data_IF_082955562062
#
_entry.id   IF_082955562062
#
_cell.length_a   1.000
_cell.length_b   1.000
_cell.length_c   1.000
_cell.angle_alpha   90.00
_cell.angle_beta   90.00
_cell.angle_gamma   90.00
#
_symmetry.space_group_name_H-M   'P 1'
#
loop_
_entity.id
_entity.type
_entity.pdbx_description
1 polymer ?
#
# COMPACT_ATOMS: atom_id res chain seq x y z
N UNK A 1 18.16 -15.15 -5.26
CA UNK A 1 18.19 -15.64 -4.21
C UNK A 1 18.38 -17.48 -3.82
N UNK A 2 17.74 -18.16 -4.69
CA UNK A 2 17.94 -19.97 -4.32
C UNK A 2 19.37 -20.20 -5.12
N UNK A 3 19.82 -19.86 -6.02
CA UNK A 3 21.37 -20.38 -6.17
C UNK A 3 22.35 -19.19 -5.94
N UNK A 4 22.37 -18.36 -5.69
CA UNK A 4 23.25 -17.67 -5.05
C UNK A 4 23.11 -17.65 -3.44
N UNK A 5 22.02 -16.93 -2.90
CA UNK A 5 22.28 -16.55 -1.59
C UNK A 5 22.15 -18.36 -0.78
N UNK A 6 20.97 -18.66 -1.14
CA UNK A 6 20.90 -20.01 -0.69
C UNK A 6 21.85 -20.81 -0.86
N UNK A 7 21.80 -21.07 -2.18
CA UNK A 7 23.17 -22.07 -2.36
C UNK A 7 24.52 -21.80 -2.40
N UNK A 8 25.10 -20.70 -2.24
CA UNK A 8 26.28 -20.31 -2.05
C UNK A 8 27.07 -19.18 -0.51
N UNK A 9 25.72 -18.43 -0.59
CA UNK A 9 26.06 -17.45 0.84
C UNK A 9 25.58 -18.51 1.93
N UNK A 10 24.88 -19.14 2.40
CA UNK A 10 24.16 -19.78 3.99
C UNK A 10 24.90 -20.89 3.91
N UNK A 11 25.61 -21.72 3.23
CA UNK A 11 26.81 -22.98 4.06
C UNK A 11 28.07 -22.35 4.13
N UNK A 12 28.39 -21.16 3.75
CA UNK A 12 29.67 -20.09 4.25
C UNK A 12 29.21 -19.83 5.59
N UNK A 13 28.11 -19.27 6.12
CA UNK A 13 27.69 -18.45 6.99
C UNK A 13 27.41 -19.85 8.15
N UNK A 14 26.89 -20.53 7.68
CA UNK A 14 26.65 -21.87 8.51
C UNK A 14 28.17 -22.70 8.83
N UNK A 15 29.13 -22.47 7.83
CA UNK A 15 30.75 -23.62 8.35
C UNK A 15 30.91 -22.30 9.29
N UNK A 16 30.62 -21.11 9.40
CA UNK A 16 31.09 -20.27 10.57
C UNK A 16 30.20 -20.29 11.78
N UNK A 17 29.46 -21.28 11.91
CA UNK A 17 28.86 -21.57 13.15
C UNK A 17 27.55 -20.86 13.10
N UNK A 18 27.21 -20.29 12.10
CA UNK A 18 25.65 -19.45 12.23
C UNK A 18 24.86 -19.91 11.44
N UNK A 19 24.04 -20.41 12.31
CA UNK A 19 22.73 -21.09 11.03
C UNK A 19 21.28 -19.77 11.16
N UNK A 20 21.34 -20.11 9.40
CA UNK A 20 20.12 -19.33 9.08
C UNK A 20 19.11 -20.12 8.65
N UNK A 21 17.56 -18.83 8.75
CA UNK A 21 16.58 -19.57 8.40
C UNK A 21 15.92 -18.20 7.52
N UNK A 22 15.22 -18.35 6.74
CA UNK A 22 14.10 -17.37 5.76
C UNK A 22 13.39 -16.45 7.19
N UNK A 23 13.30 -15.85 6.91
CA UNK A 23 12.39 -14.73 7.67
C UNK A 23 11.20 -15.10 7.83
N UNK A 24 10.54 -14.76 9.36
CA UNK A 24 9.18 -16.19 9.64
C UNK A 24 8.61 -15.23 10.83
N UNK A 25 7.12 -15.24 11.23
CA UNK A 25 6.40 -15.05 11.66
C UNK A 25 5.88 -16.16 12.46
N UNK A 26 6.12 -16.15 13.74
CA UNK A 26 5.18 -17.49 14.23
C UNK A 26 3.39 -17.30 14.53
N UNK A 27 2.96 -18.06 14.07
CA UNK A 27 1.65 -18.15 14.22
C UNK A 27 0.86 -18.36 15.56
N UNK A 28 0.62 -17.42 15.87
CA UNK A 28 0.94 -17.03 17.45
C UNK A 28 2.02 -17.30 18.60
N UNK A 29 1.83 -17.96 19.76
CA UNK A 29 2.79 -18.02 20.74
C UNK A 29 3.36 -19.74 20.73
N UNK A 30 2.68 -20.07 20.14
CA UNK A 30 2.71 -21.87 20.29
C UNK A 30 3.68 -22.35 18.94
N UNK A 31 5.50 -22.06 18.91
CA UNK A 31 5.64 -22.40 17.54
C UNK A 31 5.21 -23.59 16.25
N UNK A 32 4.86 -24.26 17.70
CA UNK A 32 4.05 -25.86 16.96
C UNK A 32 2.96 -25.61 15.58
N UNK A 33 2.42 -24.48 15.87
CA UNK A 33 1.67 -24.13 15.30
C UNK A 33 1.50 -23.12 13.73
N UNK A 34 3.18 -23.23 13.82
CA UNK A 34 4.13 -22.82 12.51
C UNK A 34 4.13 -21.64 12.34
N UNK A 35 4.64 -21.70 10.98
CA UNK A 35 5.45 -20.28 10.65
C UNK A 35 4.74 -19.60 9.58
N UNK A 36 4.68 -18.76 9.19
CA UNK A 36 3.98 -17.36 7.76
C UNK A 36 5.18 -16.52 7.50
N UNK A 37 5.25 -16.54 5.91
CA UNK A 37 6.49 -15.40 5.60
C UNK A 37 5.67 -14.13 5.75
N UNK A 38 6.53 -12.89 5.75
CA UNK A 38 6.16 -11.92 5.65
C UNK A 38 5.90 -11.28 4.77
N UNK A 39 4.85 -10.26 4.00
CA UNK A 39 4.71 -9.92 2.87
C UNK A 39 5.18 -8.04 3.14
N UNK A 40 6.47 -8.19 3.09
CA UNK A 40 6.73 -6.51 3.17
C UNK A 40 6.18 -5.25 2.19
N UNK A 41 4.91 -4.89 2.51
CA UNK A 41 4.81 -3.68 1.67
C UNK A 41 5.66 -2.50 1.61
N UNK A 42 5.59 -1.65 0.57
CA UNK A 42 6.33 -0.66 -0.30
C UNK A 42 7.17 0.06 0.92
N UNK A 43 6.48 0.54 2.19
CA UNK A 43 7.06 0.92 3.26
C UNK A 43 8.23 0.61 3.60
N UNK A 44 8.70 -0.60 3.45
CA UNK A 44 9.82 -1.45 4.12
C UNK A 44 10.77 -1.66 3.27
N UNK A 45 11.88 -1.23 2.97
CA UNK A 45 13.33 -1.59 2.19
C UNK A 45 13.18 -3.19 1.38
N UNK A 46 12.76 -3.86 1.88
CA UNK A 46 12.53 -5.63 1.44
C UNK A 46 11.08 -5.45 0.39
N UNK A 47 10.22 -4.27 0.49
CA UNK A 47 9.60 -4.29 -0.10
C UNK A 47 9.12 -3.29 -1.00
N UNK A 48 10.75 -2.19 -1.06
CA UNK A 48 10.68 -0.87 -1.79
C UNK A 48 11.66 -1.74 -3.14
N UNK A 49 12.75 -2.43 -2.48
CA UNK A 49 13.76 -2.34 -3.63
C UNK A 49 13.65 -2.97 -4.62
N UNK A 50 12.46 -4.46 -4.49
CA UNK A 50 11.76 -5.08 -5.36
C UNK A 50 10.72 -4.21 -6.38
N UNK A 51 10.74 -3.46 -6.06
CA UNK A 51 9.83 -2.02 -6.49
C UNK A 51 10.34 -1.38 -7.68
N UNK A 52 11.59 -0.89 -7.40
CA UNK A 52 12.66 -0.82 -7.60
C UNK A 52 13.37 -1.32 -9.04
N UNK A 53 13.29 -2.61 -8.75
CA UNK A 53 13.78 -3.88 -9.84
C UNK A 53 15.16 -4.03 -9.05
N UNK A 54 15.26 -4.08 -7.67
CA UNK A 54 16.78 -4.23 -7.21
C UNK A 54 15.93 -5.30 -6.30
N UNK A 55 17.72 -5.95 -5.64
CA UNK A 55 17.47 -7.22 -5.06
C UNK A 55 17.53 -6.50 -3.37
N UNK A 56 16.83 -6.88 -2.93
CA UNK A 56 17.12 -6.21 -1.16
C UNK A 56 17.56 -7.85 0.22
N UNK A 57 17.84 -7.21 0.64
CA UNK A 57 18.21 -8.56 2.10
C UNK A 57 17.77 -7.67 3.38
N UNK A 58 17.16 -8.44 4.09
CA UNK A 58 17.23 -7.90 5.73
C UNK A 58 17.43 -9.00 6.30
N UNK A 59 18.39 -8.59 7.28
CA UNK A 59 19.07 -9.34 8.35
C UNK A 59 18.67 -9.09 9.61
N UNK A 60 17.81 -10.72 10.02
CA UNK A 60 17.32 -10.21 11.49
C UNK A 60 17.94 -11.29 12.59
N UNK A 61 19.07 -10.72 14.09
CA UNK A 61 19.40 -11.96 14.35
C UNK A 61 18.44 -11.65 15.74
N UNK A 62 18.07 -12.88 16.00
CA UNK A 62 17.38 -13.06 17.88
C UNK A 62 17.96 -12.74 18.49
N UNK A 63 17.20 -11.79 19.15
CA UNK A 63 17.89 -10.54 20.35
C UNK A 63 18.51 -11.49 22.09
N UNK A 64 17.39 -12.47 21.95
CA UNK A 64 18.11 -13.64 23.12
C UNK A 64 19.07 -13.96 23.01
N UNK A 65 20.28 -13.92 21.41
CA UNK A 65 21.36 -14.28 21.15
C UNK A 65 22.06 -13.65 22.10
N UNK A 66 23.64 -14.50 22.68
CA UNK A 66 24.41 -13.03 23.10
C UNK A 66 25.19 -12.02 22.02
N UNK A 67 24.84 -11.38 22.41
CA UNK A 67 25.81 -9.37 21.75
C UNK A 67 26.74 -9.75 20.55
N UNK A 68 27.64 -11.04 21.29
CA UNK A 68 28.76 -11.30 20.68
C UNK A 68 28.31 -12.09 19.15
N UNK A 69 27.70 -13.24 19.34
CA UNK A 69 27.10 -14.24 18.34
C UNK A 69 26.35 -13.07 17.17
N UNK A 70 25.42 -12.19 17.39
CA UNK A 70 24.76 -11.38 16.52
C UNK A 70 25.59 -10.68 16.02
N UNK A 71 26.56 -9.90 16.14
CA UNK A 71 27.48 -9.30 15.63
C UNK A 71 28.43 -10.03 14.36
N UNK A 72 28.74 -11.06 15.20
CA UNK A 72 29.86 -12.49 14.33
C UNK A 72 28.47 -12.59 13.21
N UNK A 73 27.87 -13.33 13.10
CA UNK A 73 27.12 -13.59 12.19
C UNK A 73 26.50 -12.90 11.30
N UNK A 74 26.19 -11.91 11.86
CA UNK A 74 25.54 -10.79 10.46
C UNK A 74 27.01 -10.11 9.78
N UNK A 75 28.24 -10.06 10.35
CA UNK A 75 29.22 -9.63 9.99
C UNK A 75 29.48 -10.93 8.49
N UNK A 76 29.55 -11.90 9.07
CA UNK A 76 29.70 -13.74 8.15
C UNK A 76 28.80 -12.84 7.10
N UNK A 77 27.43 -13.06 7.19
CA UNK A 77 26.62 -12.95 6.36
C UNK A 77 26.34 -11.85 5.25
N UNK A 78 27.09 -11.00 6.17
CA UNK A 78 27.42 -9.23 4.80
C UNK A 78 28.55 -9.64 4.08
N UNK A 79 29.90 -10.25 4.54
CA UNK A 79 30.77 -10.80 4.28
C UNK A 79 30.48 -11.67 2.99
N UNK A 80 30.24 -12.59 3.30
CA UNK A 80 29.59 -13.80 2.33
C UNK A 80 29.43 -13.23 0.86
N UNK A 81 27.87 -12.31 1.13
CA UNK A 81 26.88 -11.65 0.11
C UNK A 81 27.52 -10.74 -0.46
N UNK A 82 29.14 -10.06 0.05
CA UNK A 82 29.61 -9.17 -1.27
C UNK A 82 30.51 -9.52 -1.55
N UNK A 83 30.81 -10.93 -0.80
CA UNK A 83 31.63 -11.64 -1.89
C UNK A 83 31.44 -12.91 -3.22
N UNK A 84 30.14 -12.84 -2.64
CA UNK A 84 29.14 -13.26 -3.84
C UNK A 84 28.35 -12.17 -4.86
N UNK A 85 27.74 -11.53 -4.36
CA UNK A 85 27.62 -10.26 -5.35
C UNK A 85 29.45 -10.00 -6.47
N UNK A 86 30.02 -10.17 -5.55
CA UNK A 86 31.63 -9.12 -6.38
C UNK A 86 31.96 -10.89 -7.71
N UNK A 87 31.72 -11.96 -7.34
CA UNK A 87 31.92 -12.91 -8.11
C UNK A 87 30.86 -12.80 -9.30
N UNK A 88 29.87 -12.61 -8.58
CA UNK A 88 28.56 -12.89 -9.63
C UNK A 88 27.89 -11.62 -10.07
N UNK A 89 28.64 -9.79 -10.25
CA UNK A 89 28.09 -8.77 -10.42
C UNK A 89 27.59 -8.90 -12.15
N UNK A 90 28.18 -9.40 -12.64
CA UNK A 90 27.61 -9.20 -14.09
C UNK A 90 26.03 -10.14 -14.54
N UNK A 91 26.16 -11.21 -13.62
CA UNK A 91 24.16 -11.58 -14.36
C UNK A 91 23.77 -10.75 -12.72
N UNK A 92 23.61 -9.84 -11.90
CA UNK A 92 22.81 -9.34 -11.35
C UNK A 92 23.12 -7.57 -11.51
N UNK A 93 23.89 -7.30 -12.83
CA UNK A 93 23.54 -6.02 -13.74
C UNK A 93 22.80 -6.33 -14.68
N UNK A 94 23.00 -7.57 -14.99
CA UNK A 94 22.05 -7.69 -16.43
C UNK A 94 20.45 -8.04 -15.80
N UNK A 95 20.02 -8.85 -14.69
CA UNK A 95 18.73 -8.90 -13.96
C UNK A 95 18.69 -8.03 -14.05
N UNK A 96 19.36 -6.79 -13.06
CA UNK A 96 18.27 -5.27 -12.86
C UNK A 96 18.12 -4.43 -14.27
N UNK A 97 19.25 -4.38 -15.20
CA UNK A 97 19.04 -4.18 -16.71
C UNK A 97 17.46 -4.92 -17.64
N UNK A 98 17.47 -6.47 -17.25
CA UNK A 98 16.74 -6.85 -17.75
C UNK A 98 15.06 -6.40 -17.33
N UNK A 99 14.97 -6.17 -15.52
CA UNK A 99 13.67 -5.77 -14.80
C UNK A 99 13.59 -4.10 -15.24
N UNK A 100 14.38 -3.60 -14.95
CA UNK A 100 14.04 -2.15 -15.88
C UNK A 100 13.81 -2.51 -16.99
N UNK A 101 14.26 -2.78 -18.00
CA UNK A 101 13.44 -2.88 -19.38
C UNK A 101 12.18 -3.43 -19.95
N UNK A 102 11.94 -4.51 -19.02
CA UNK A 102 10.50 -4.99 -18.30
C UNK A 102 9.50 -4.02 -18.02
N UNK A 103 9.55 -3.00 -17.10
CA UNK A 103 8.71 -2.27 -16.74
C UNK A 103 8.75 -1.23 -17.48
N UNK A 104 9.81 -0.73 -18.04
CA UNK A 104 9.74 0.59 -19.54
C UNK A 104 8.93 -0.13 -20.30
N UNK A 105 8.50 -0.65 -20.82
CA UNK A 105 8.00 -1.68 -21.72
C UNK A 105 7.34 -2.04 -21.42
N UNK A 106 6.19 -2.48 -20.51
CA UNK A 106 5.00 -2.32 -19.73
C UNK A 106 4.23 -1.37 -19.79
N UNK A 107 4.77 0.13 -19.42
CA UNK A 107 4.44 1.10 -19.72
C UNK A 107 4.39 1.89 -20.72
N UNK A 108 3.97 1.33 -22.14
CA UNK A 108 4.09 2.07 -22.94
C UNK A 108 3.16 1.94 -23.77
N UNK A 109 2.32 0.55 -23.13
CA UNK A 109 1.16 0.16 -23.83
C UNK A 109 -0.50 0.03 -22.93
N UNK A 110 -1.07 0.47 -22.69
CA UNK A 110 -2.25 0.45 -21.85
C UNK A 110 -2.85 -1.02 -22.54
N UNK A 111 -2.77 -2.05 -21.50
CA UNK A 111 -3.60 -3.47 -21.36
C UNK A 111 -4.99 -3.83 -20.19
N UNK A 112 -5.91 -3.47 -20.46
CA UNK A 112 -7.23 -3.42 -19.38
C UNK A 112 -7.23 -4.66 -18.86
N UNK A 113 -6.44 -5.55 -19.24
CA UNK A 113 -6.37 -7.42 -18.85
C UNK A 113 -5.04 -7.41 -17.92
N UNK A 114 -4.25 -6.52 -17.97
CA UNK A 114 -3.05 -6.67 -16.80
C UNK A 114 -3.59 -6.30 -15.11
N UNK A 115 -3.27 -7.08 -14.68
CA UNK A 115 -3.27 -7.55 -13.44
C UNK A 115 -2.08 -7.40 -12.39
N UNK A 116 -1.76 -5.99 -12.50
CA UNK A 116 -0.46 -5.43 -11.72
C UNK A 116 -1.04 -5.42 -9.71
N UNK A 117 -0.17 -6.76 -8.85
CA UNK A 117 -0.62 -6.64 -7.52
C UNK A 117 -0.48 -5.37 -7.15
N UNK A 118 -1.04 -4.97 -6.02
CA UNK A 118 -1.27 -3.91 -5.37
C UNK A 118 -1.22 -4.27 -3.57
N UNK A 119 -1.95 -5.65 -3.53
CA UNK A 119 -2.11 -6.57 -2.21
C UNK A 119 -2.25 -8.09 -2.48
N UNK A 120 -1.30 -8.30 -1.40
CA UNK A 120 -1.26 -10.03 -1.11
C UNK A 120 -1.13 -10.27 -0.27
N UNK A 121 -1.41 -11.60 0.23
CA UNK A 121 -2.07 -12.30 1.29
C UNK A 121 -1.25 -13.54 1.44
N UNK A 122 -1.22 -14.40 2.58
CA UNK A 122 -0.56 -15.87 2.65
C UNK A 122 -1.79 -16.60 2.57
N UNK A 123 -1.60 -17.49 1.76
CA UNK A 123 -2.58 -18.45 1.67
C UNK A 123 -2.74 -19.62 3.07
N UNK A 124 -3.39 -20.33 3.13
CA UNK A 124 -3.60 -21.77 4.41
C UNK A 124 -2.70 -22.88 3.66
N UNK A 125 -2.52 -22.70 2.92
CA UNK A 125 -1.68 -24.02 2.41
C UNK A 125 0.05 -24.24 2.99
N UNK A 126 0.08 -25.30 3.47
CA UNK A 126 1.76 -25.24 4.23
C UNK A 126 2.32 -26.33 3.62
N UNK A 127 3.92 -26.54 3.83
CA UNK A 127 4.73 -27.36 3.90
C UNK A 127 5.17 -27.43 4.92
N UNK A 128 5.90 -29.18 5.25
CA UNK A 128 6.74 -29.01 6.34
C UNK A 128 7.70 -28.54 6.48
N UNK A 129 8.40 -28.04 7.35
CA UNK A 129 9.67 -27.53 7.45
C UNK A 129 9.93 -27.82 9.11
N UNK A 130 12.21 -28.11 9.13
CA UNK A 130 12.34 -28.51 9.92
C UNK A 130 13.10 -27.13 10.66
N UNK A 131 12.71 -26.81 12.26
CA UNK A 131 12.35 -25.66 12.65
C UNK A 131 13.96 -25.53 13.79
N UNK A 132 14.59 -24.99 13.94
CA UNK A 132 15.75 -25.05 14.52
C UNK A 132 15.90 -24.16 16.13
N UNK A 133 15.07 -24.01 16.65
CA UNK A 133 14.64 -23.54 18.28
C UNK A 133 15.45 -23.73 19.62
N UNK A 134 15.18 -23.10 20.57
CA UNK A 134 15.26 -23.67 22.04
C UNK A 134 14.19 -23.87 22.77
N UNK A 135 14.15 -24.85 23.63
CA UNK A 135 12.89 -25.15 24.12
C UNK A 135 12.65 -24.16 24.63
N UNK A 136 10.40 -24.28 25.23
CA UNK A 136 10.27 -22.82 26.08
C UNK A 136 9.16 -23.26 26.15
N UNK A 137 8.01 -22.89 27.57
CA UNK A 137 7.09 -22.84 27.69
C UNK A 137 6.29 -21.96 27.83
N UNK A 138 5.08 -21.58 27.83
CA UNK A 138 3.75 -20.92 28.19
C UNK A 138 3.39 -20.55 29.23
N UNK A 139 3.91 -19.23 30.41
CA UNK A 139 2.88 -19.19 31.50
C UNK A 139 2.25 -18.28 31.32
N UNK A 140 1.50 -18.19 32.68
CA UNK A 140 0.92 -16.80 32.84
C UNK A 140 1.29 -15.56 33.21
N UNK A 141 1.85 -14.47 32.72
CA UNK A 141 1.68 -13.44 33.32
C UNK A 141 1.11 -12.67 33.74
N UNK A 142 1.42 -12.07 35.49
CA UNK A 142 0.73 -11.25 35.97
C UNK A 142 0.34 -10.21 35.62
N UNK A 143 1.78 -9.64 34.96
CA UNK A 143 1.96 -7.98 34.58
C UNK A 143 1.02 -8.10 33.15
N UNK A 144 0.88 -8.56 32.41
CA UNK A 144 0.19 -8.45 30.90
C UNK A 144 -1.49 -9.29 31.29
N UNK A 145 -1.56 -9.78 32.32
CA UNK A 145 -2.98 -10.85 32.28
C UNK A 145 -2.78 -11.79 30.98
N UNK A 146 -1.32 -12.19 30.27
CA UNK A 146 -1.76 -13.11 29.09
C UNK A 146 -0.44 -14.11 29.41
N UNK A 147 -0.81 -15.36 28.49
CA UNK A 147 0.51 -16.37 28.25
C UNK A 147 1.62 -15.30 28.04
N UNK A 148 3.14 -15.74 28.33
CA UNK A 148 4.12 -14.97 27.94
C UNK A 148 5.15 -16.37 27.42
N UNK A 149 5.90 -16.22 27.10
CA UNK A 149 6.89 -17.47 26.70
C UNK A 149 8.34 -17.01 27.35
N UNK A 150 8.34 -17.85 28.06
CA UNK A 150 9.73 -18.37 28.82
C UNK A 150 10.25 -19.22 27.84
N UNK A 151 11.77 -18.66 27.25
CA UNK A 151 12.38 -19.70 26.64
C UNK A 151 13.63 -20.49 27.79
N UNK A 152 13.90 -21.41 27.38
CA UNK A 152 15.00 -22.11 28.09
C UNK A 152 16.07 -22.37 27.48
N UNK A 153 17.36 -23.16 27.36
CA UNK A 153 18.85 -22.96 26.96
C UNK A 153 19.00 -24.80 26.07
N UNK A 154 18.14 -25.70 25.84
CA UNK A 154 18.43 -27.11 25.03
C UNK A 154 17.91 -26.65 23.47
N UNK A 155 18.38 -27.00 23.05
CA UNK A 155 18.15 -26.63 21.50
C UNK A 155 16.38 -27.47 21.46
N UNK A 156 15.92 -27.08 20.85
CA UNK A 156 14.99 -27.78 19.97
C UNK A 156 14.68 -27.44 18.48
N UNK A 157 14.48 -29.05 18.04
CA UNK A 157 14.38 -29.49 16.72
C UNK A 157 13.44 -29.91 16.48
N UNK A 158 12.09 -29.83 15.84
CA UNK A 158 10.81 -29.90 15.45
C UNK A 158 10.50 -29.58 14.15
N UNK A 159 9.76 -30.41 13.32
CA UNK A 159 9.18 -30.49 12.04
C UNK A 159 7.47 -29.30 12.45
N UNK A 160 7.88 -28.54 11.57
CA UNK A 160 6.40 -27.76 11.63
C UNK A 160 5.82 -27.11 10.75
N UNK A 161 4.69 -26.79 10.47
CA UNK A 161 3.43 -25.92 9.01
C UNK A 161 4.61 -24.42 8.97
N UNK A 162 5.08 -24.44 7.34
CA UNK A 162 5.14 -23.44 6.69
C UNK A 162 4.21 -23.32 6.08
N UNK A 163 3.85 -21.87 6.61
CA UNK A 163 3.06 -21.14 5.28
C UNK A 163 3.75 -19.63 4.25
N UNK A 164 4.01 -20.22 3.29
CA UNK A 164 4.96 -19.45 2.50
C UNK A 164 4.49 -19.35 0.94
N UNK A 165 3.31 -19.67 0.97
CA UNK A 165 2.25 -19.36 -0.55
C UNK A 165 1.51 -17.98 -0.68
N UNK A 166 2.13 -17.13 -1.22
CA UNK A 166 1.17 -15.47 -1.01
C UNK A 166 0.01 -15.88 -3.00
N UNK A 167 -1.22 -15.39 -2.45
CA UNK A 167 -2.36 -15.35 -3.50
C UNK A 167 -2.42 -13.31 -3.77
N UNK A 168 -2.48 -13.26 -4.63
CA UNK A 168 -2.90 -11.52 -4.88
C UNK A 168 -4.39 -11.15 -4.46
N UNK A 169 -4.44 -10.25 -3.57
CA UNK A 169 -5.85 -10.05 -3.33
C UNK A 169 -6.64 -8.71 -3.66
N UNK A 170 -5.62 -7.49 -4.29
CA UNK A 170 -6.37 -6.73 -5.05
C UNK A 170 -5.02 -6.19 -6.07
N UNK A 171 -5.37 -6.04 -7.53
CA UNK A 171 -4.46 -5.47 -8.61
C UNK A 171 -5.76 -4.45 -8.94
N UNK A 172 -4.61 -3.99 -10.34
CA UNK A 172 -4.78 -3.02 -11.11
C UNK A 172 -4.50 -3.17 -12.59
N UNK A 173 -5.04 -2.12 -13.52
CA UNK A 173 -3.69 -2.10 -14.73
C UNK A 173 -3.78 -0.52 -14.83
N UNK A 174 -2.73 -0.89 -15.02
CA UNK A 174 -1.66 0.75 -14.36
C UNK A 174 -2.05 1.22 -15.90
N UNK A 175 -2.42 2.63 -15.64
CA UNK A 175 -2.02 3.39 -17.02
C UNK A 175 -1.32 4.07 -17.82
N UNK A 176 -1.29 4.44 -18.61
CA UNK A 176 -0.04 4.96 -19.48
C UNK A 176 0.51 6.15 -18.56
N UNK A 177 -0.23 7.37 -18.42
CA UNK A 177 0.50 8.34 -17.30
C UNK A 177 -0.93 7.94 -15.74
N UNK A 178 -0.11 9.07 -15.03
CA UNK A 178 -0.96 9.57 -13.99
C UNK A 178 -0.62 10.97 -14.04
N UNK A 179 -1.74 11.94 -13.60
CA UNK A 179 -1.54 13.32 -13.43
C UNK A 179 -1.88 13.80 -12.15
N UNK A 180 -1.58 14.65 -11.53
CA UNK A 180 -1.31 15.24 -9.86
C UNK A 180 -1.14 16.28 -10.62
N UNK A 181 -2.17 17.12 -9.47
CA UNK A 181 -2.23 18.64 -9.65
C UNK A 181 -1.34 19.41 -8.62
N UNK A 182 -1.00 20.70 -8.54
CA UNK A 182 0.37 21.35 -8.45
C UNK A 182 -0.34 21.46 -7.10
N UNK A 183 -1.43 21.95 -6.66
CA UNK A 183 -1.48 22.44 -4.99
C UNK A 183 -1.69 21.01 -4.13
N UNK A 184 -1.12 19.66 -4.53
CA UNK A 184 -0.54 18.47 -3.95
C UNK A 184 1.02 18.33 -3.83
N UNK A 185 1.53 19.48 -3.73
CA UNK A 185 3.50 19.62 -3.31
C UNK A 185 3.84 18.91 -2.58
N UNK A 186 3.39 18.32 -0.95
CA UNK A 186 3.70 17.00 -0.55
C UNK A 186 4.03 15.87 -1.26
N UNK A 187 3.35 15.96 -2.31
CA UNK A 187 2.84 14.45 -2.57
C UNK A 187 3.68 14.41 -3.91
N UNK A 188 4.12 15.77 -4.68
CA UNK A 188 5.08 15.47 -5.90
C UNK A 188 6.72 15.73 -5.05
N UNK A 189 6.98 16.24 -3.58
CA UNK A 189 7.64 15.99 -3.28
C UNK A 189 8.61 15.01 -2.75
N UNK A 190 7.70 13.83 -2.61
CA UNK A 190 7.63 12.80 -2.23
C UNK A 190 8.15 11.77 -3.43
N UNK A 191 7.57 12.36 -4.36
CA UNK A 191 7.59 12.31 -6.12
C UNK A 191 9.17 11.97 -6.56
N UNK A 192 9.36 13.67 -6.58
CA UNK A 192 10.55 13.67 -6.33
C UNK A 192 11.56 12.99 -5.65
N UNK A 193 11.53 12.59 -4.45
CA UNK A 193 13.28 12.42 -3.54
C UNK A 193 13.33 10.75 -3.65
N UNK A 194 11.76 10.13 -4.91
CA UNK A 194 12.22 9.02 -5.77
C UNK A 194 12.82 8.86 -6.87
N UNK A 195 12.88 9.97 -7.41
CA UNK A 195 13.47 10.46 -8.95
C UNK A 195 12.60 10.01 -9.81
N UNK A 196 11.46 9.97 -9.83
CA UNK A 196 10.35 9.73 -10.28
C UNK A 196 10.22 11.23 -11.67
N UNK A 197 10.70 10.13 -12.60
CA UNK A 197 10.43 11.35 -13.97
C UNK A 197 8.50 12.06 -14.12
N UNK A 198 9.04 13.24 -14.98
CA UNK A 198 7.44 13.72 -14.60
C UNK A 198 7.55 15.18 -15.89
N UNK A 199 6.68 15.57 -16.37
CA UNK A 199 6.20 16.79 -16.64
C UNK A 199 5.41 17.61 -16.27
N UNK A 200 5.61 18.71 -16.57
CA UNK A 200 4.75 19.92 -16.05
C UNK A 200 3.99 20.16 -16.90
N UNK A 201 2.54 20.64 -16.56
CA UNK A 201 1.53 21.58 -18.35
C UNK A 201 1.86 22.87 -17.84
N UNK A 202 2.27 23.47 -19.23
CA UNK A 202 2.80 24.85 -19.17
C UNK A 202 1.42 25.62 -18.80
N UNK A 203 0.07 25.35 -19.47
CA UNK A 203 -0.88 26.23 -19.33
C UNK A 203 -2.36 25.00 -18.74
N UNK A 204 -3.27 25.32 -18.53
CA UNK A 204 -4.47 24.78 -18.01
C UNK A 204 -4.76 23.58 -19.44
N UNK A 205 -5.18 22.49 -18.94
CA UNK A 205 -5.90 21.46 -19.72
C UNK A 205 -6.91 20.97 -19.40
N UNK A 206 -7.64 20.68 -20.26
CA UNK A 206 -9.33 19.52 -19.69
C UNK A 206 -8.87 18.14 -20.40
N UNK A 207 -8.65 17.22 -19.35
CA UNK A 207 -8.12 15.98 -20.14
C UNK A 207 -9.31 14.89 -19.58
N UNK A 208 -9.22 13.94 -20.16
CA UNK A 208 -10.15 12.92 -20.03
C UNK A 208 -9.26 11.54 -18.82
N UNK A 209 -9.83 11.51 -17.81
CA UNK A 209 -9.28 10.98 -17.04
C UNK A 209 -10.19 9.93 -16.34
N UNK A 210 -9.53 8.28 -15.96
CA UNK A 210 -10.04 7.30 -15.26
C UNK A 210 -9.73 8.29 -13.73
N UNK A 211 -10.60 7.96 -12.25
CA UNK A 211 -10.32 8.45 -11.46
C UNK A 211 -10.95 7.76 -10.13
N UNK A 212 -10.78 8.01 -8.74
CA UNK A 212 -12.01 7.37 -8.07
C UNK A 212 -12.36 8.59 -7.25
N UNK A 213 -13.60 8.34 -6.36
CA UNK A 213 -14.20 8.41 -5.61
C UNK A 213 -14.60 7.72 -4.12
N UNK A 214 -14.11 8.07 -3.35
CA UNK A 214 -14.07 7.58 -1.87
C UNK A 214 -15.43 7.77 -1.28
N UNK A 215 -15.99 6.57 -0.67
CA UNK A 215 -16.92 6.09 0.14
C UNK A 215 -16.79 5.64 1.69
N UNK A 216 -17.40 5.46 2.62
CA UNK A 216 -16.69 5.00 3.67
C UNK A 216 -15.55 5.19 4.62
N UNK A 217 -15.13 6.43 4.62
CA UNK A 217 -14.20 6.80 4.69
C UNK A 217 -14.05 6.97 6.45
N UNK A 218 -13.06 6.41 7.01
CA UNK A 218 -12.70 5.91 8.78
C UNK A 218 -11.63 6.55 8.74
N UNK A 219 -10.89 7.32 9.34
CA UNK A 219 -9.75 7.51 9.86
C UNK A 219 -8.86 6.59 11.42
N UNK A 220 -7.98 6.55 10.99
CA UNK A 220 -7.04 5.81 12.36
C UNK A 220 -7.71 6.62 13.94
N UNK A 221 -7.90 6.12 15.08
CA UNK A 221 -7.96 6.33 16.07
C UNK A 221 -6.66 7.18 16.81
N UNK A 222 -5.40 6.34 15.83
CA UNK A 222 -3.89 7.28 16.44
C UNK A 222 -3.16 7.53 15.44
N UNK A 223 -2.72 8.66 15.44
CA UNK A 223 -1.29 8.73 14.05
C UNK A 223 -0.03 7.61 14.41
N UNK A 224 0.06 7.32 13.41
CA UNK A 224 1.36 6.37 13.45
C UNK A 224 2.81 7.07 12.15
N UNK A 225 3.88 7.07 12.67
CA UNK A 225 5.03 8.20 11.74
C UNK A 225 4.40 9.43 11.69
N UNK A 226 3.91 10.00 12.68
CA UNK A 226 3.16 11.42 12.44
C UNK A 226 2.31 11.88 11.59
N UNK A 227 1.27 10.74 11.29
CA UNK A 227 0.18 10.46 10.13
C UNK A 227 -0.86 9.99 10.72
N UNK A 228 -1.79 10.60 9.82
CA UNK A 228 -3.45 9.75 10.30
C UNK A 228 -3.55 9.08 9.54
N UNK A 229 -3.74 8.10 9.01
CA UNK A 229 -4.14 7.01 7.79
C UNK A 229 -5.63 7.02 7.81
N UNK A 230 -6.03 6.89 7.03
CA UNK A 230 -7.71 6.33 6.61
C UNK A 230 -7.83 4.61 5.92
N UNK A 231 -8.85 4.68 6.48
CA UNK A 231 -9.81 3.45 5.77
C UNK A 231 -10.59 3.68 4.80
N UNK A 232 -11.09 3.43 3.34
CA UNK A 232 -12.16 3.59 2.61
C UNK A 232 -12.38 2.57 1.46
N UNK A 233 -13.83 3.04 1.07
CA UNK A 233 -14.14 2.14 -0.27
C UNK A 233 -13.44 2.91 -1.38
N UNK A 234 -13.23 2.45 -2.49
CA UNK A 234 -13.04 2.88 -3.83
C UNK A 234 -14.08 3.07 -4.77
N UNK A 235 -14.26 3.87 -5.75
CA UNK A 235 -15.47 3.78 -6.96
C UNK A 235 -15.07 4.10 -7.88
N UNK A 236 -14.66 3.58 -8.64
CA UNK A 236 -13.96 4.11 -10.07
C UNK A 236 -14.74 5.35 -10.94
N UNK A 237 -14.42 6.31 -11.62
CA UNK A 237 -15.44 7.09 -11.81
C UNK A 237 -14.15 7.88 -13.16
N UNK A 238 -15.04 7.35 -14.63
CA UNK A 238 -14.20 8.52 -15.49
C UNK A 238 -14.68 9.89 -15.90
N UNK A 239 -14.42 10.71 -16.52
CA UNK A 239 -14.69 12.02 -16.24
C UNK A 239 -13.51 12.94 -17.25
N UNK A 240 -13.72 13.95 -18.07
CA UNK A 240 -13.46 15.01 -18.30
C UNK A 240 -13.12 16.32 -17.39
N UNK A 241 -11.73 16.50 -16.87
CA UNK A 241 -11.29 17.12 -15.45
C UNK A 241 -10.34 18.14 -15.61
N UNK A 242 -10.35 19.37 -15.78
CA UNK A 242 -9.46 20.26 -15.99
C UNK A 242 -8.38 20.15 -15.15
N UNK A 243 -7.06 20.43 -15.57
CA UNK A 243 -6.09 20.36 -14.58
C UNK A 243 -5.44 22.08 -14.86
N UNK A 244 -4.79 22.27 -13.85
CA UNK A 244 -4.11 23.88 -13.78
C UNK A 244 -2.87 23.77 -14.37
N UNK A 245 -2.11 24.97 -14.88
CA UNK A 245 -0.93 24.81 -15.30
C UNK A 245 -0.16 24.62 -13.94
N UNK A 246 1.04 23.73 -14.04
CA UNK A 246 1.81 23.49 -12.89
C UNK A 246 1.84 21.74 -12.97
N UNK A 247 0.50 21.26 -12.96
CA UNK A 247 0.09 20.11 -12.75
C UNK A 247 1.06 18.98 -13.39
N UNK A 248 1.61 17.91 -13.04
CA UNK A 248 2.39 17.35 -13.43
C UNK A 248 2.06 15.51 -13.86
N UNK A 249 2.72 15.59 -15.40
CA UNK A 249 2.28 14.20 -15.62
C UNK A 249 3.31 13.22 -15.60
N UNK A 250 2.96 12.24 -15.39
CA UNK A 250 3.69 10.95 -14.80
C UNK A 250 3.87 10.16 -15.48
N UNK A 251 4.68 9.38 -16.48
CA UNK A 251 4.68 8.54 -17.92
C UNK A 251 4.76 7.30 -16.69
N UNK A 252 3.97 5.71 -17.18
CA UNK A 252 4.81 4.88 -16.50
C UNK A 252 5.71 4.11 -17.49
N UNK A 253 6.15 4.80 -18.12
CA UNK A 253 7.37 3.89 -19.70
C UNK A 253 8.27 4.51 -18.76
N UNK A 254 9.22 4.17 -17.18
CA UNK A 254 9.71 4.49 -16.58
C UNK A 254 10.77 3.71 -15.70
N UNK A 255 11.47 3.43 -15.23
CA UNK A 255 11.81 2.03 -13.97
C UNK A 255 11.35 2.25 -12.90
N UNK A 256 11.18 3.34 -12.14
CA UNK A 256 10.17 3.56 -10.90
C UNK A 256 8.98 3.54 -11.71
N UNK A 257 8.59 2.83 -12.16
CA UNK A 257 6.86 3.09 -12.44
C UNK A 257 5.90 2.05 -11.70
N UNK A 258 6.45 0.90 -11.31
CA UNK A 258 6.12 0.12 -10.01
C UNK A 258 6.08 1.10 -8.47
N UNK A 259 6.79 1.78 -7.97
CA UNK A 259 6.65 2.57 -7.13
C UNK A 259 5.45 3.53 -6.82
N UNK A 260 5.50 4.54 -8.37
CA UNK A 260 4.53 5.46 -8.81
C UNK A 260 3.16 4.47 -9.04
N UNK A 261 3.00 3.36 -9.32
CA UNK A 261 1.60 2.38 -9.09
C UNK A 261 1.25 2.83 -7.68
N UNK A 262 2.14 2.01 -6.58
CA UNK A 262 1.71 1.70 -5.39
C UNK A 262 1.55 3.02 -4.83
N UNK A 263 2.31 4.16 -5.02
CA UNK A 263 2.48 5.39 -4.03
C UNK A 263 0.73 6.43 -4.86
N UNK A 264 0.25 5.97 -5.96
CA UNK A 264 -0.86 6.73 -6.39
C UNK A 264 -1.96 6.05 -6.77
N UNK A 265 -1.87 4.41 -6.72
CA UNK A 265 -3.12 3.56 -6.33
C UNK A 265 -3.72 3.55 -5.26
N UNK A 266 -4.62 4.27 -4.48
CA UNK A 266 -5.66 4.28 -3.71
C UNK A 266 -5.95 2.97 -2.96
N UNK A 267 -5.85 1.43 -3.46
CA UNK A 267 -6.08 0.46 -2.64
C UNK A 267 -4.36 -0.31 -2.44
N UNK A 268 -3.58 0.45 -2.60
CA UNK A 268 -1.96 0.44 -2.46
C UNK A 268 -2.12 0.37 -1.11
N UNK A 269 -1.07 -0.90 -0.37
CA UNK A 269 -1.02 -0.79 1.22
C UNK A 269 -0.13 0.45 1.10
N UNK A 270 0.20 1.18 0.86
CA UNK A 270 1.67 2.77 1.03
C UNK A 270 0.71 3.91 -0.16
N UNK A 271 0.38 3.67 -0.17
CA UNK A 271 -0.70 5.12 -1.22
C UNK A 271 -0.84 6.05 -0.60
N UNK A 272 -0.61 7.38 -0.75
CA UNK A 272 -0.49 8.71 -0.98
C UNK A 272 -1.45 9.41 0.01
N UNK A 273 -3.20 8.82 -0.18
CA UNK A 273 -4.17 8.48 0.35
C UNK A 273 -4.37 7.88 1.62
N UNK A 274 -4.09 6.53 2.05
CA UNK A 274 -3.80 5.87 2.98
C UNK A 274 -2.89 6.63 3.98
N UNK A 275 -2.00 7.47 3.77
CA UNK A 275 -0.97 7.92 4.33
C UNK A 275 -1.72 9.36 4.76
N UNK A 276 -2.61 9.75 4.34
CA UNK A 276 -3.27 10.86 4.65
C UNK A 276 -2.22 12.53 4.16
N UNK A 277 -1.78 12.17 2.55
CA UNK A 277 -1.61 13.28 2.37
C UNK A 277 -2.31 13.88 1.33
N UNK A 278 -3.74 13.57 0.87
CA UNK A 278 -4.97 13.69 0.40
C UNK A 278 -6.11 14.40 1.21
N UNK A 279 -5.64 14.23 2.90
CA UNK A 279 -7.12 14.26 3.94
C UNK A 279 -8.33 15.71 3.71
N UNK A 280 -7.32 16.76 2.91
CA UNK A 280 -8.49 18.07 2.27
C UNK A 280 -9.60 17.19 1.61
N UNK A 281 -9.27 16.38 0.62
CA UNK A 281 -10.58 15.59 -0.04
C UNK A 281 -11.57 15.18 0.74
N UNK A 282 -11.58 14.95 1.97
CA UNK A 282 -12.52 14.31 3.27
C UNK A 282 -13.20 15.39 4.14
N UNK A 283 -13.01 16.59 3.32
CA UNK A 283 -13.19 17.61 4.39
C UNK A 283 -14.36 18.72 4.17
N UNK A 284 -15.92 18.23 4.17
CA UNK A 284 -17.01 19.16 4.16
C UNK A 284 -16.35 20.32 4.90
N UNK A 285 -15.69 21.78 4.07
CA UNK A 285 -16.02 22.88 4.59
C UNK A 285 -16.88 23.86 4.54
N UNK A 286 -17.89 23.84 3.82
CA UNK A 286 -19.15 24.49 3.59
C UNK A 286 -20.71 23.47 4.39
N UNK A 287 -21.34 24.27 4.81
CA UNK A 287 -22.64 22.92 5.26
C UNK A 287 -24.13 24.21 5.14
N UNK A 288 -24.90 23.40 5.00
CA UNK A 288 -26.83 24.20 4.79
C UNK A 288 -26.97 24.39 5.97
N UNK A 289 -27.15 25.91 6.44
CA UNK A 289 -27.91 26.03 7.62
C UNK A 289 -29.56 25.80 7.13
N UNK A 290 -29.59 25.45 8.53
CA UNK A 290 -30.76 24.63 8.75
C UNK A 290 -32.16 24.92 8.13
N UNK A 291 -32.39 26.77 8.22
CA UNK A 291 -33.35 27.27 7.88
C UNK A 291 -33.23 27.35 6.72
N UNK A 292 -32.19 27.38 5.73
CA UNK A 292 -31.71 27.55 4.56
C UNK A 292 -32.30 26.33 3.98
N UNK A 293 -31.62 24.89 4.59
CA UNK A 293 -32.00 23.90 3.90
C UNK A 293 -33.16 23.46 3.89
N UNK A 294 -34.09 24.02 4.76
CA UNK A 294 -35.83 23.36 4.94
C UNK A 294 -36.25 23.47 4.13
N UNK A 295 -36.33 25.31 3.44
CA UNK A 295 -36.28 25.54 2.22
C UNK A 295 -36.52 25.01 0.93
N UNK A 296 -34.71 25.07 0.43
CA UNK A 296 -34.68 24.10 -0.44
C UNK A 296 -34.93 23.12 -0.29
N UNK A 297 -35.75 21.65 0.79
CA UNK A 297 -35.94 20.71 0.51
C UNK A 297 -36.90 20.59 0.11
N UNK A 298 -37.82 21.60 0.94
CA UNK A 298 -39.07 21.81 0.22
C UNK A 298 -39.52 21.59 -1.38
N UNK A 299 -38.80 22.88 -1.73
CA UNK A 299 -39.12 23.06 -2.79
C UNK A 299 -37.79 21.61 -3.63
N UNK A 300 -37.11 21.18 -3.34
CA UNK A 300 -36.62 19.93 -4.19
C UNK A 300 -37.32 18.79 -4.42
N UNK A 301 -38.24 18.35 -3.14
CA UNK A 301 -39.35 17.91 -2.82
C UNK A 301 -40.61 17.76 -3.59
N UNK A 302 -40.79 18.88 -3.79
CA UNK A 302 -41.83 19.44 -5.05
C UNK A 302 -41.92 19.24 -6.18
N UNK A 303 -40.24 19.55 -6.83
CA UNK A 303 -39.57 19.33 -7.87
C UNK A 303 -39.46 18.21 -8.67
N UNK A 304 -38.98 17.82 -7.87
CA UNK A 304 -38.35 15.86 -7.68
C UNK A 304 -39.37 14.37 -6.99
N UNK A 305 -40.17 13.96 -7.62
CA UNK A 305 -41.00 13.37 -7.12
C UNK A 305 -39.99 11.87 -6.41
N UNK A 306 -38.58 11.71 -7.67
CA UNK A 306 -37.75 10.44 -7.26
C UNK A 306 -37.35 10.54 -6.10
N UNK A 307 -36.69 12.12 -6.08
CA UNK A 307 -36.03 12.70 -4.57
C UNK A 307 -36.85 12.16 -3.36
N UNK A 308 -38.28 12.51 -3.68
CA UNK A 308 -39.13 12.36 -2.37
C UNK A 308 -39.03 10.73 -1.76
N UNK A 309 -39.25 9.97 -2.93
CA UNK A 309 -39.38 8.71 -2.83
C UNK A 309 -38.08 7.94 -2.20
N UNK A 310 -36.85 8.19 -2.36
CA UNK A 310 -35.43 7.95 -1.96
C UNK A 310 -35.30 8.43 -0.28
N UNK A 311 -36.09 9.83 0.08
CA UNK A 311 -36.17 10.10 1.25
C UNK A 311 -36.66 9.16 2.14
N UNK A 312 -38.39 9.27 1.54
CA UNK A 312 -39.28 8.25 2.33
C UNK A 312 -38.72 6.85 2.39
N UNK A 313 -38.01 6.03 1.56
CA UNK A 313 -37.17 5.32 1.82
C UNK A 313 -36.06 4.97 2.57
N UNK A 314 -35.66 6.55 2.99
CA UNK A 314 -34.46 6.44 3.96
C UNK A 314 -34.96 6.58 5.33
N UNK A 315 -36.26 7.48 5.53
CA UNK A 315 -36.83 7.65 6.55
C UNK A 315 -37.22 6.12 7.56
N UNK A 316 -37.07 5.02 6.76
CA UNK A 316 -36.92 3.74 7.24
C UNK A 316 -35.79 3.33 8.07
N UNK A 317 -34.85 4.06 7.94
CA UNK A 317 -33.61 3.93 8.69
C UNK A 317 -33.57 4.96 10.10
N UNK A 318 -33.82 4.03 11.17
CA UNK A 318 -34.28 4.49 12.31
C UNK A 318 -33.18 5.80 12.72
N UNK A 319 -31.96 5.23 12.86
CA UNK A 319 -30.78 6.89 12.99
C UNK A 319 -31.02 7.81 12.15
N UNK A 320 -31.52 7.74 11.06
CA UNK A 320 -32.05 8.65 10.02
C UNK A 320 -32.60 9.26 10.13
N UNK A 321 -34.23 9.22 10.99
CA UNK A 321 -35.24 9.27 10.62
C UNK A 321 -35.27 10.28 12.18
N UNK A 322 -34.59 9.59 13.26
CA UNK A 322 -34.23 10.86 14.73
C UNK A 322 -33.48 11.85 14.33
N UNK A 323 -32.60 11.86 13.25
CA UNK A 323 -31.79 13.47 12.99
C UNK A 323 -31.85 14.03 12.28
N UNK A 324 -32.48 15.75 12.84
CA UNK A 324 -32.59 16.65 12.27
C UNK A 324 -31.91 16.21 11.31
N UNK A 325 -30.78 16.49 12.06
CA UNK A 325 -28.91 17.06 10.74
C UNK A 325 -29.23 16.48 9.47
N UNK A 326 -29.35 15.14 10.00
CA UNK A 326 -28.31 14.30 8.67
C UNK A 326 -30.01 14.21 7.64
N UNK A 327 -31.35 13.90 8.31
CA UNK A 327 -32.34 14.64 7.04
C UNK A 327 -32.28 15.83 6.45
N UNK A 328 -31.71 17.24 7.13
CA UNK A 328 -31.85 17.98 6.58
C UNK A 328 -29.94 17.85 5.37
N UNK A 329 -29.12 17.29 5.76
CA UNK A 329 -27.89 16.89 5.13
C UNK A 329 -28.54 16.57 3.89
N UNK A 330 -29.16 15.18 3.50
CA UNK A 330 -29.69 14.65 2.79
C UNK A 330 -29.51 15.54 1.43
N UNK A 331 -30.62 16.72 1.48
CA UNK A 331 -30.63 17.30 0.75
C UNK A 331 -30.01 18.44 0.00
N UNK A 332 -28.98 18.80 1.49
CA UNK A 332 -28.00 19.56 1.04
C UNK A 332 -26.98 19.05 0.21
N UNK A 333 -26.27 18.27 0.54
CA UNK A 333 -25.74 16.83 -0.29
C UNK A 333 -26.14 16.79 -2.61
N UNK A 334 -27.58 16.79 -2.14
CA UNK A 334 -27.65 16.82 -3.11
C UNK A 334 -28.37 18.06 -4.20
N UNK A 335 -28.04 19.19 -3.20
CA UNK A 335 -27.80 20.47 -4.17
C UNK A 335 -27.14 20.78 -4.55
N UNK A 336 -26.96 22.06 -6.07
CA UNK A 336 -26.77 22.46 -5.97
C UNK A 336 -25.02 23.01 -5.90
N UNK A 337 -24.83 23.46 -4.45
CA UNK A 337 -24.37 24.53 -3.58
C UNK A 337 -23.10 23.05 -2.95
N UNK A 338 -23.62 21.91 -2.68
CA UNK A 338 -22.48 20.69 -1.90
C UNK A 338 -21.78 20.62 -2.93
N UNK A 339 -20.24 20.60 -2.26
CA UNK A 339 -19.06 20.42 -3.10
C UNK A 339 -18.93 19.16 -3.46
N UNK A 340 -19.30 18.90 -4.75
CA UNK A 340 -19.28 17.44 -5.41
C UNK A 340 -18.00 17.13 -5.71
N UNK A 341 -16.55 17.89 -4.88
CA UNK A 341 -15.43 17.05 -5.13
C UNK A 341 -14.91 16.74 -3.64
N UNK A 342 -15.92 16.47 -2.64
CA UNK A 342 -15.93 16.17 -1.68
C UNK A 342 -15.63 14.13 -1.69
N UNK A 343 -14.58 13.32 -1.13
CA UNK A 343 -14.19 11.99 -1.51
C UNK A 343 -13.43 11.70 -3.03
N UNK A 344 -13.51 12.73 -3.85
CA UNK A 344 -13.00 12.64 -5.23
C UNK A 344 -11.49 12.33 -4.81
N UNK A 345 -11.18 11.53 -5.63
CA UNK A 345 -9.38 11.58 -6.15
C UNK A 345 -8.94 12.30 -6.93
N UNK A 346 -8.03 12.90 -6.32
CA UNK A 346 -7.42 14.07 -6.93
C UNK A 346 -6.69 13.90 -8.41
N UNK A 347 -6.08 12.61 -8.41
CA UNK A 347 -4.63 11.96 -9.34
C UNK A 347 -5.73 11.45 -10.47
N UNK A 348 -5.47 11.98 -11.44
CA UNK A 348 -6.07 11.32 -12.86
C UNK A 348 -5.10 9.66 -13.25
N UNK A 349 -6.28 8.98 -13.73
CA UNK A 349 -5.01 8.18 -14.19
C UNK A 349 -5.38 8.00 -16.21
N UNK A 350 -4.69 8.09 -16.84
CA UNK A 350 -4.96 8.97 -18.32
C UNK A 350 -4.74 7.28 -19.12
N UNK A 351 -5.02 6.54 -19.92
CA UNK A 351 -5.33 4.98 -20.54
C UNK A 351 -4.82 5.49 -21.83
N UNK A 352 -4.85 6.31 -22.32
CA UNK A 352 -4.42 6.66 -23.72
C UNK A 352 -3.12 7.47 -23.73
N UNK A 353 -2.84 7.36 -25.37
CA UNK A 353 -1.54 8.55 -25.26
C UNK A 353 -1.58 9.88 -24.85
N UNK A 354 -1.20 10.81 -24.73
CA UNK A 354 -0.90 12.07 -24.14
C UNK A 354 -0.42 13.06 -23.96
N UNK A 355 -0.03 13.84 -25.50
CA UNK A 355 1.14 14.37 -25.32
C UNK A 355 0.58 16.18 -24.86
N UNK A 356 1.77 17.01 -24.08
CA UNK A 356 1.38 17.99 -23.76
C UNK A 356 1.54 19.16 -24.80
N UNK A 357 0.67 19.65 -24.29
CA UNK A 357 0.21 21.11 -25.24
C UNK A 357 1.15 21.73 -25.05
N UNK A 358 2.38 22.39 -25.86
CA UNK A 358 3.12 23.37 -25.33
C UNK A 358 3.07 24.70 -25.52
#
# INVERSE_FOLDING_TARGET
MNEHFDGKVVPEVEKEGNLLTHYLQFDGRDVSRGIETFIPTPRFATGYAPLRNRAGLLIETHSLKPYKSRVRGTYDILRYTIEEINRTKASLFEANKKADAETIERGKAFDANSKFPLRLEITKKSTPFDFKGVEYKLEDSKISGAKRIVYGTKPLDITIPKFDEAKVTTFVSPPLYYIVPPQWQPVIEVLEAHDIKFQRLNKRQTIEVESYRFSDAKWANASFESRLTLSFKTNPVKEKREFPAGSIVIPLAQEAAKVVVHLLEPNSPDSFVYWGFFNAIFEQKEYGEGYVTEKLAREMLAKNPELKKEFDEKLKDEKFAKSAFARLSFFFERSPYFDKRIGLYPVGRIIEKFEIEK
#
